data_IF_569384536880
#
_entry.id   IF_569384536880
#
_cell.length_a   1.000
_cell.length_b   1.000
_cell.length_c   1.000
_cell.angle_alpha   90.00
_cell.angle_beta   90.00
_cell.angle_gamma   90.00
#
_symmetry.space_group_name_H-M   'P 1'
#
loop_
_entity.id
_entity.type
_entity.pdbx_description
1 polymer ?
#
# COMPACT_ATOMS: atom_id res chain seq x y z
N UNK A 1 -9.06 5.30 -5.00
CA UNK A 1 -10.24 6.53 -5.70
C UNK A 1 -10.85 5.63 -6.62
N UNK A 2 -10.20 4.91 -8.01
CA UNK A 2 -10.70 4.54 -8.68
C UNK A 2 -11.53 3.21 -8.70
N UNK A 3 -10.93 2.30 -8.46
CA UNK A 3 -11.74 1.16 -7.92
C UNK A 3 -13.27 1.46 -7.09
N UNK A 4 -13.26 2.53 -6.41
CA UNK A 4 -14.64 2.87 -6.03
C UNK A 4 -15.91 3.08 -7.17
N UNK A 5 -15.37 4.02 -7.89
CA UNK A 5 -15.75 4.42 -9.14
C UNK A 5 -16.49 2.91 -9.85
N UNK A 6 -15.12 1.89 -10.24
CA UNK A 6 -15.63 0.69 -10.99
C UNK A 6 -16.50 0.07 -9.93
N UNK A 7 -16.61 -0.24 -8.93
CA UNK A 7 -17.63 -0.90 -8.28
C UNK A 7 -19.12 -0.43 -8.12
N UNK A 8 -19.15 0.91 -8.30
CA UNK A 8 -20.47 1.72 -8.85
C UNK A 8 -20.93 1.49 -9.81
N UNK A 9 -19.81 1.57 -10.89
CA UNK A 9 -19.74 1.19 -12.61
C UNK A 9 -21.04 -0.18 -12.57
N UNK A 10 -20.15 -1.29 -11.87
CA UNK A 10 -20.59 -2.02 -12.17
C UNK A 10 -22.03 -2.42 -11.28
N UNK A 11 -21.92 -2.10 -10.67
CA UNK A 11 -23.79 -2.00 -9.79
C UNK A 11 -25.07 -1.67 -10.30
N UNK A 12 -24.47 0.01 -10.80
CA UNK A 12 -25.51 0.82 -11.75
C UNK A 12 -25.56 -0.61 -13.35
N UNK A 13 -24.61 -0.94 -13.81
CA UNK A 13 -24.92 -2.26 -14.75
C UNK A 13 -25.24 -2.97 -14.29
N UNK A 14 -25.39 -3.69 -13.52
CA UNK A 14 -26.38 -4.89 -13.26
C UNK A 14 -27.64 -4.86 -12.56
N UNK A 15 -28.15 -3.14 -12.77
CA UNK A 15 -29.35 -2.72 -12.00
C UNK A 15 -29.89 -2.61 -10.51
N UNK A 16 -28.98 -2.67 -10.20
CA UNK A 16 -28.94 -2.70 -8.89
C UNK A 16 -28.83 -1.48 -7.75
N UNK A 17 -29.23 -0.07 -8.78
CA UNK A 17 -29.22 0.66 -8.12
C UNK A 17 -29.42 2.31 -9.07
N UNK A 18 -29.97 3.45 -8.65
CA UNK A 18 -29.61 3.88 -10.34
C UNK A 18 -28.82 5.01 -9.10
N UNK A 19 -28.66 5.59 -8.23
CA UNK A 19 -27.78 6.86 -7.57
C UNK A 19 -26.81 6.49 -6.78
N UNK A 20 -25.51 6.62 -6.72
CA UNK A 20 -24.59 6.02 -5.56
C UNK A 20 -23.38 7.00 -5.67
N UNK A 21 -22.60 7.56 -4.62
CA UNK A 21 -21.63 8.05 -4.23
C UNK A 21 -20.27 7.43 -4.41
N UNK A 22 -19.16 8.05 -5.03
CA UNK A 22 -18.19 7.30 -4.87
C UNK A 22 -16.72 7.72 -5.04
N UNK A 23 -15.32 7.48 -4.10
CA UNK A 23 -14.78 8.32 -4.03
C UNK A 23 -13.79 7.65 -3.52
N UNK A 24 -12.10 8.50 -3.02
CA UNK A 24 -11.38 8.06 -2.06
C UNK A 24 -10.89 9.54 -1.52
N UNK A 25 -9.90 9.03 -0.28
CA UNK A 25 -9.53 10.08 0.86
C UNK A 25 -8.06 9.45 0.71
N UNK A 26 -6.94 10.42 1.14
CA UNK A 26 -6.50 9.66 1.91
C UNK A 26 -5.46 11.36 3.09
N UNK A 27 -4.86 10.91 3.77
CA UNK A 27 -4.45 12.26 4.27
C UNK A 27 -2.96 11.52 4.75
N UNK A 28 -2.03 11.93 4.16
CA UNK A 28 -0.79 11.05 4.75
C UNK A 28 0.18 11.89 5.79
N UNK A 29 -0.03 13.19 5.51
CA UNK A 29 0.10 14.35 6.81
C UNK A 29 -0.39 13.74 7.93
N UNK A 30 -1.32 12.89 8.01
CA UNK A 30 -1.52 12.60 9.21
C UNK A 30 -1.79 10.57 9.64
N UNK A 31 -0.76 10.41 8.91
CA UNK A 31 -1.05 9.08 9.14
C UNK A 31 -0.15 8.43 10.12
N UNK A 32 -0.37 7.25 11.29
CA UNK A 32 -0.29 7.23 12.36
C UNK A 32 0.98 6.46 12.11
N UNK A 33 1.67 6.19 13.58
CA UNK A 33 2.50 5.24 13.72
C UNK A 33 1.49 3.73 14.48
N UNK A 34 2.53 2.67 13.68
CA UNK A 34 1.50 1.49 14.26
C UNK A 34 2.58 0.36 15.12
N UNK A 35 2.20 0.23 16.09
CA UNK A 35 3.30 -0.61 16.90
C UNK A 35 2.68 -2.49 16.67
N UNK A 36 3.34 -3.38 16.44
CA UNK A 36 3.08 -4.49 17.07
C UNK A 36 2.91 -5.10 18.39
N UNK A 37 1.84 -5.75 18.51
CA UNK A 37 1.65 -6.31 20.07
C UNK A 37 2.69 -6.95 20.41
N UNK A 38 2.92 -7.18 21.27
CA UNK A 38 3.28 -8.29 22.91
C UNK A 38 3.07 -9.47 22.13
N UNK A 39 4.12 -10.62 21.94
CA UNK A 39 3.43 -11.85 21.47
C UNK A 39 2.90 -12.61 22.69
N UNK A 40 3.87 -12.16 24.11
CA UNK A 40 3.37 -13.32 25.03
C UNK A 40 3.31 -11.66 26.36
N UNK A 41 3.03 -12.52 27.91
CA UNK A 41 2.74 -11.36 28.65
C UNK A 41 4.29 -11.12 29.17
N UNK A 42 4.60 -9.87 29.62
CA UNK A 42 6.28 -9.48 29.83
C UNK A 42 7.17 -9.67 28.94
N UNK A 43 6.83 -9.53 27.25
CA UNK A 43 8.12 -9.58 26.52
C UNK A 43 9.04 -8.81 26.91
N UNK A 44 9.98 -8.90 26.39
CA UNK A 44 11.37 -8.21 26.85
C UNK A 44 11.91 -7.71 24.92
N UNK A 45 12.55 -6.45 24.66
CA UNK A 45 13.25 -6.55 23.65
C UNK A 45 12.56 -5.52 23.36
N UNK A 46 13.01 -4.85 21.81
CA UNK A 46 12.64 -3.66 21.12
C UNK A 46 11.63 -4.00 20.45
N UNK A 47 10.49 -3.00 20.11
CA UNK A 47 9.73 -2.79 19.57
C UNK A 47 9.89 -1.47 18.65
N UNK A 48 9.11 -1.87 16.88
CA UNK A 48 9.55 -1.21 16.01
C UNK A 48 8.26 -0.50 15.98
N UNK A 49 7.67 0.72 16.25
CA UNK A 49 7.20 2.05 15.52
C UNK A 49 7.18 1.95 13.69
N UNK A 50 6.50 1.46 13.08
CA UNK A 50 6.07 1.52 11.85
C UNK A 50 5.27 3.08 11.39
N UNK A 51 5.86 3.51 10.83
CA UNK A 51 5.43 5.01 9.59
C UNK A 51 3.97 4.20 8.93
N UNK A 52 3.05 4.80 9.14
CA UNK A 52 2.04 4.00 7.55
C UNK A 52 1.26 5.31 6.51
N UNK A 53 2.41 6.23 6.95
CA UNK A 53 2.33 7.04 5.85
C UNK A 53 2.93 6.49 4.17
N UNK A 54 4.29 5.37 4.71
CA UNK A 54 4.87 5.88 3.50
C UNK A 54 5.82 3.96 3.53
N UNK A 55 5.66 3.23 2.62
CA UNK A 55 6.40 2.55 2.16
C UNK A 55 5.91 0.61 3.28
N UNK A 56 7.12 -0.36 3.19
CA UNK A 56 6.46 -1.47 3.53
C UNK A 56 7.01 -1.64 5.22
N UNK A 57 5.73 -2.33 5.54
CA UNK A 57 5.80 -2.62 6.99
C UNK A 57 5.58 -3.84 7.48
N UNK A 58 5.42 -4.38 8.78
CA UNK A 58 5.03 -5.88 8.64
C UNK A 58 5.66 -6.45 8.09
N UNK A 59 6.86 -6.57 7.17
CA UNK A 59 7.33 -7.65 6.09
C UNK A 59 7.54 -8.73 6.18
N UNK A 60 6.26 -9.75 6.13
CA UNK A 60 5.99 -11.51 5.75
C UNK A 60 7.31 -11.79 4.94
N UNK A 61 8.54 -12.54 5.88
CA UNK A 61 9.52 -13.47 5.09
C UNK A 61 9.02 -13.84 4.15
N UNK A 62 8.01 -14.51 3.87
CA UNK A 62 8.08 -15.39 2.49
C UNK A 62 7.28 -14.36 1.06
N UNK A 63 6.91 -12.95 1.37
CA UNK A 63 6.72 -12.63 0.38
C UNK A 63 8.20 -11.75 0.18
N UNK A 64 8.98 -11.32 1.34
CA UNK A 64 10.21 -10.92 0.82
C UNK A 64 10.80 -12.49 -0.26
N UNK A 65 11.13 -13.00 0.18
CA UNK A 65 11.51 -14.09 -0.62
C UNK A 65 10.93 -14.43 -2.13
N UNK A 66 10.15 -14.62 -2.18
CA UNK A 66 9.21 -14.79 -3.59
C UNK A 66 9.40 -13.55 -4.19
N UNK A 67 8.85 -12.45 -3.87
CA UNK A 67 8.70 -11.32 -4.65
C UNK A 67 9.67 -10.08 -4.38
N UNK A 68 9.91 -10.28 -3.21
CA UNK A 68 11.22 -8.89 -2.24
C UNK A 68 10.01 -8.03 -1.72
N UNK A 69 10.70 -6.76 -1.52
CA UNK A 69 10.05 -6.04 -0.82
C UNK A 69 10.70 -4.38 -1.24
N UNK A 70 10.66 -4.24 -2.17
CA UNK A 70 11.33 -2.93 -2.91
C UNK A 70 10.68 -1.95 -2.57
N UNK A 71 10.72 -0.56 -1.87
CA UNK A 71 10.35 0.49 -2.08
C UNK A 71 10.02 0.98 -3.94
N UNK A 72 8.99 1.60 -3.92
CA UNK A 72 7.89 2.09 -4.89
C UNK A 72 9.38 2.76 -5.66
N UNK A 73 10.24 3.87 -5.06
CA UNK A 73 11.30 4.14 -5.96
C UNK A 73 12.38 3.08 -6.30
N UNK A 74 12.70 2.54 -5.70
CA UNK A 74 13.51 0.89 -6.36
C UNK A 74 12.61 0.51 -7.55
N UNK A 75 11.65 0.18 -7.22
CA UNK A 75 10.50 -0.26 -8.55
C UNK A 75 10.72 0.49 -9.71
N UNK A 76 10.77 1.65 -9.60
CA UNK A 76 10.32 2.90 -10.64
C UNK A 76 12.09 2.70 -11.41
N UNK A 77 12.79 2.74 -10.69
CA UNK A 77 14.65 2.35 -10.92
C UNK A 77 14.62 0.91 -11.78
N UNK A 78 13.90 -0.05 -11.55
CA UNK A 78 13.62 -1.17 -12.00
C UNK A 78 13.59 -0.80 -13.56
N UNK A 79 12.22 -0.16 -13.74
CA UNK A 79 11.59 0.10 -14.76
C UNK A 79 12.47 0.47 -15.51
N UNK A 80 12.83 1.80 -15.21
CA UNK A 80 13.96 2.54 -16.03
C UNK A 80 15.63 1.74 -16.93
N UNK A 81 16.03 0.84 -15.88
CA UNK A 81 16.67 -0.17 -16.29
C UNK A 81 16.24 -1.04 -17.45
N UNK A 82 14.95 -1.39 -17.61
CA UNK A 82 14.43 -2.54 -17.96
C UNK A 82 14.22 -1.46 -19.67
N UNK A 83 13.59 0.02 -19.77
CA UNK A 83 13.58 0.64 -21.08
C UNK A 83 14.42 1.79 -20.88
N UNK A 84 15.20 1.46 -21.73
CA UNK A 84 16.60 2.67 -21.98
C UNK A 84 16.56 3.76 -22.67
N UNK A 85 15.19 4.03 -23.33
CA UNK A 85 14.84 5.13 -23.36
C UNK A 85 14.32 6.25 -22.56
N UNK A 86 14.04 5.53 -21.05
CA UNK A 86 13.60 6.43 -20.23
C UNK A 86 15.02 7.07 -19.45
N UNK A 87 15.31 8.28 -19.88
CA UNK A 87 16.89 8.63 -19.26
C UNK A 87 16.44 9.88 -17.73
N UNK A 88 17.26 10.23 -17.35
CA UNK A 88 17.16 10.62 -16.03
C UNK A 88 16.71 12.39 -16.67
N UNK A 89 17.29 12.75 -17.76
CA UNK A 89 17.28 14.07 -18.70
C UNK A 89 15.22 13.96 -19.33
#
# INVERSE_FOLDING_TARGET
GLNAINMVARAIKAGEGEIYIAGGVESMSRAPYSLPKAEAGFSFGNLTAYDTALGWRYPNPKMKEMYGTDSMGETAENIAKERPHITRE
#
